data_IF_089305340667
#
_entry.id   IF_089305340667
#
_cell.length_a   1.000
_cell.length_b   1.000
_cell.length_c   1.000
_cell.angle_alpha   90.00
_cell.angle_beta   90.00
_cell.angle_gamma   90.00
#
_symmetry.space_group_name_H-M   'P 1'
#
loop_
_entity.id
_entity.type
_entity.pdbx_description
1 polymer ?
#
# COMPACT_ATOMS: atom_id res chain seq x y z
N UNK A 1 -9.40 -19.66 -7.17
CA UNK A 1 -8.54 -19.76 -5.42
C UNK A 1 -8.86 -19.03 -4.60
N UNK A 2 -8.57 -19.10 -3.50
CA UNK A 2 -8.48 -18.42 -2.81
C UNK A 2 -7.58 -16.92 -2.87
N UNK A 3 -8.34 -15.79 -2.75
CA UNK A 3 -7.44 -14.04 -2.92
C UNK A 3 -6.89 -13.75 -1.96
N UNK A 4 -5.39 -13.54 -2.52
CA UNK A 4 -4.02 -13.30 -1.27
C UNK A 4 -4.67 -12.32 -0.16
N UNK A 5 -4.38 -12.14 0.95
CA UNK A 5 -4.34 -10.95 1.56
C UNK A 5 -3.04 -10.23 1.78
N UNK A 6 -3.14 -8.76 1.88
CA UNK A 6 -2.37 -8.03 2.31
C UNK A 6 -2.52 -7.63 2.82
N UNK A 7 -1.33 -6.73 4.11
CA UNK A 7 -1.28 -5.33 4.62
C UNK A 7 -0.91 -3.92 4.48
N UNK A 8 -1.45 -2.91 4.74
CA UNK A 8 -0.98 -1.59 4.63
C UNK A 8 -1.04 -0.81 5.59
N UNK A 9 0.06 -0.89 6.20
CA UNK A 9 0.59 -0.55 7.58
C UNK A 9 1.16 1.03 7.63
N UNK A 10 0.42 1.92 8.33
CA UNK A 10 0.93 3.69 8.41
C UNK A 10 1.74 4.00 9.19
N UNK A 11 1.97 3.13 10.19
CA UNK A 11 3.23 3.04 11.84
C UNK A 11 2.34 4.19 12.41
N UNK A 12 0.55 4.06 13.08
CA UNK A 12 0.27 5.13 13.59
C UNK A 12 0.30 5.11 15.13
N UNK A 13 1.00 6.64 15.31
CA UNK A 13 1.11 7.02 17.01
C UNK A 13 0.02 7.34 17.50
N UNK A 14 -0.47 6.58 18.11
CA UNK A 14 -1.71 6.74 19.31
C UNK A 14 -1.50 7.62 20.53
N UNK A 15 -2.29 9.08 21.13
CA UNK A 15 -1.87 9.73 21.82
C UNK A 15 -1.59 9.29 23.09
N UNK A 16 -0.38 9.73 23.41
CA UNK A 16 -0.04 9.57 24.98
C UNK A 16 0.99 8.31 24.83
N UNK A 17 1.66 7.89 23.08
CA UNK A 17 2.30 6.82 23.07
C UNK A 17 4.10 7.34 22.14
N UNK A 18 4.89 6.90 22.23
CA UNK A 18 5.88 7.29 21.20
C UNK A 18 6.17 6.90 19.24
N UNK A 19 6.65 7.81 19.01
CA UNK A 19 7.09 7.01 18.17
C UNK A 19 7.68 5.98 17.77
N UNK A 20 8.90 5.50 18.79
CA UNK A 20 9.49 4.52 18.51
C UNK A 20 8.64 2.96 19.38
N UNK A 21 7.67 3.47 19.99
CA UNK A 21 6.44 2.13 20.12
C UNK A 21 5.53 2.08 19.14
N UNK A 22 5.33 3.53 18.02
CA UNK A 22 4.76 3.13 16.69
C UNK A 22 5.44 1.84 16.31
N UNK A 23 6.02 2.54 15.71
CA UNK A 23 7.96 1.62 14.52
C UNK A 23 7.88 0.06 15.52
N UNK A 24 7.99 -0.47 16.72
CA UNK A 24 7.93 -1.48 17.42
C UNK A 24 6.78 -2.23 17.14
N UNK A 25 5.68 -1.52 17.83
CA UNK A 25 4.37 -2.48 17.36
C UNK A 25 4.22 -2.50 15.61
N UNK A 26 4.16 -2.00 14.80
CA UNK A 26 4.73 -2.63 13.28
C UNK A 26 5.42 -3.73 12.35
N UNK A 27 6.31 -3.43 13.50
CA UNK A 27 7.43 -4.57 13.29
C UNK A 27 6.60 -6.03 13.97
N UNK A 28 6.38 -5.82 15.35
CA UNK A 28 5.52 -7.20 15.86
C UNK A 28 4.28 -7.01 14.92
N UNK A 29 3.88 -6.33 14.72
CA UNK A 29 2.67 -7.04 13.76
C UNK A 29 2.52 -7.85 12.00
N UNK A 30 4.16 -7.05 11.87
CA UNK A 30 4.31 -7.40 10.69
C UNK A 30 5.02 -8.94 10.58
N UNK A 31 5.50 -9.52 11.88
CA UNK A 31 6.30 -10.84 12.32
C UNK A 31 4.58 -11.52 12.57
N UNK A 32 3.75 -10.93 13.00
CA UNK A 32 2.40 -11.71 13.43
C UNK A 32 2.25 -12.06 11.54
N UNK A 33 1.98 -11.32 11.14
CA UNK A 33 1.28 -11.27 9.43
C UNK A 33 1.96 -12.27 8.92
N UNK A 34 3.42 -12.46 8.56
CA UNK A 34 4.45 -13.86 8.59
C UNK A 34 3.62 -14.80 8.66
N UNK A 35 3.48 -14.83 10.22
CA UNK A 35 3.32 -16.16 11.13
C UNK A 35 1.77 -16.86 10.68
N UNK A 36 0.75 -15.83 10.00
CA UNK A 36 -0.75 -15.73 9.75
C UNK A 36 -0.36 -16.52 8.46
N UNK A 37 -0.14 -15.97 7.60
CA UNK A 37 -0.16 -16.38 6.16
C UNK A 37 -0.03 -15.11 5.00
N UNK A 38 -0.08 -13.98 5.18
CA UNK A 38 -0.29 -12.60 4.82
C UNK A 38 0.64 -12.54 3.56
N UNK A 39 -0.01 -12.39 2.27
CA UNK A 39 0.87 -12.30 1.11
C UNK A 39 2.19 -11.27 1.29
N UNK A 40 1.98 -9.99 1.42
CA UNK A 40 2.78 -8.87 1.94
C UNK A 40 2.19 -7.81 2.31
N UNK A 41 3.35 -7.07 3.07
CA UNK A 41 3.04 -5.97 3.92
C UNK A 41 3.97 -4.73 3.55
N UNK A 42 3.15 -3.23 3.36
CA UNK A 42 3.37 -2.16 2.75
C UNK A 42 3.77 -1.41 3.73
N UNK A 43 4.58 -0.28 3.52
CA UNK A 43 4.92 0.67 4.33
C UNK A 43 4.97 2.07 3.38
N UNK A 44 4.09 2.95 3.52
CA UNK A 44 3.78 4.61 3.16
C UNK A 44 4.86 5.58 4.06
N UNK A 45 5.03 6.30 2.55
CA UNK A 45 6.12 7.58 2.99
C UNK A 45 5.07 8.88 3.31
N UNK A 46 5.06 8.84 4.48
CA UNK A 46 4.74 10.29 4.97
C UNK A 46 5.41 11.57 5.96
N UNK A 47 5.67 12.22 5.21
CA UNK A 47 6.67 13.60 5.93
C UNK A 47 5.74 14.51 6.63
N UNK A 48 6.43 15.57 7.75
CA UNK A 48 6.14 16.55 8.99
C UNK A 48 4.76 15.51 8.86
N UNK A 49 4.25 14.62 9.40
CA UNK A 49 2.82 13.82 10.03
C UNK A 49 3.32 13.27 11.41
N UNK A 50 2.62 14.49 12.38
CA UNK A 50 3.05 13.79 13.91
C UNK A 50 2.27 12.74 14.43
N UNK A 51 1.16 12.38 13.59
CA UNK A 51 0.47 10.92 13.44
C UNK A 51 1.05 9.42 12.86
N UNK A 52 2.14 9.87 12.49
CA UNK A 52 2.53 8.74 11.33
C UNK A 52 3.99 8.44 11.84
N UNK A 53 4.66 7.37 12.17
CA UNK A 53 6.22 7.69 12.70
C UNK A 53 6.84 6.80 11.33
N UNK A 54 6.08 6.88 9.72
CA UNK A 54 7.02 6.12 8.71
C UNK A 54 7.46 7.47 7.63
N UNK A 55 8.29 7.85 7.78
CA UNK A 55 8.87 8.51 6.52
C UNK A 55 10.29 8.00 5.48
N UNK A 56 10.88 6.49 5.73
CA UNK A 56 11.91 6.00 5.14
C UNK A 56 11.38 4.50 5.21
N UNK A 57 10.00 4.38 4.06
CA UNK A 57 9.88 2.66 4.01
C UNK A 57 10.76 2.32 3.75
N UNK A 58 12.17 2.47 2.63
CA UNK A 58 13.05 1.60 2.83
C UNK A 58 13.57 0.78 4.35
N UNK A 59 13.72 1.67 4.69
CA UNK A 59 14.32 0.81 6.44
C UNK A 59 13.36 0.03 6.67
N UNK A 60 11.81 0.55 6.95
CA UNK A 60 10.92 -0.71 7.71
C UNK A 60 10.79 -1.92 6.73
N UNK A 61 11.48 -1.50 5.29
CA UNK A 61 11.39 -2.95 4.53
C UNK A 61 12.25 -3.87 4.69
N UNK A 62 13.72 -3.41 5.02
CA UNK A 62 14.87 -4.16 5.25
C UNK A 62 15.02 -4.51 6.59
N UNK A 63 14.27 -3.82 7.80
CA UNK A 63 13.97 -4.02 9.12
C UNK A 63 13.63 -5.64 9.22
N UNK A 64 12.10 -5.36 8.60
CA UNK A 64 10.67 -6.46 8.44
C UNK A 64 11.37 -7.83 7.84
N UNK A 65 12.05 -7.42 6.65
CA UNK A 65 12.32 -8.68 5.52
C UNK A 65 13.58 -9.54 6.08
N UNK A 66 14.16 -8.86 6.85
CA UNK A 66 15.64 -9.54 7.84
C UNK A 66 15.44 -10.68 9.26
N UNK A 67 13.71 -10.01 9.53
CA UNK A 67 13.31 -10.71 10.64
C UNK A 67 11.73 -11.07 10.02
N UNK A 68 11.07 -12.08 8.74
CA UNK A 68 10.39 -12.49 8.21
C UNK A 68 10.96 -13.37 7.56
N UNK A 69 9.97 -14.57 7.08
CA UNK A 69 10.47 -15.55 6.06
C UNK A 69 10.16 -15.79 4.52
N UNK A 70 8.92 -15.49 4.62
CA UNK A 70 8.05 -15.71 3.52
C UNK A 70 6.89 -14.40 3.20
N UNK A 71 6.86 -13.55 4.24
CA UNK A 71 6.47 -12.45 3.45
C UNK A 71 6.64 -11.31 2.48
N UNK A 72 6.48 -10.93 1.45
CA UNK A 72 6.90 -9.89 0.54
C UNK A 72 6.57 -8.65 1.49
N UNK A 73 7.80 -7.72 1.52
CA UNK A 73 7.56 -6.32 2.08
C UNK A 73 8.23 -5.42 1.34
N UNK A 74 7.30 -4.50 1.04
CA UNK A 74 7.34 -3.27 0.29
C UNK A 74 6.84 -1.71 0.77
N UNK A 75 7.04 -0.88 -0.38
CA UNK A 75 6.65 0.17 -0.12
C UNK A 75 5.27 0.73 -0.71
N UNK A 76 4.26 1.38 0.00
CA UNK A 76 2.88 1.36 -0.39
C UNK A 76 2.68 3.11 -0.20
N UNK A 77 2.95 4.02 -0.62
CA UNK A 77 4.34 3.79 -1.97
C UNK A 77 5.65 4.61 -1.00
N UNK A 78 6.70 4.61 -1.91
CA UNK A 78 7.44 5.84 -2.75
C UNK A 78 7.11 6.80 -3.24
N UNK A 79 7.13 7.85 -2.42
CA UNK A 79 6.30 9.22 -3.38
C UNK A 79 7.54 9.73 -4.70
N UNK A 80 7.14 8.71 -5.53
CA UNK A 80 8.48 9.42 -6.74
C UNK A 80 9.22 10.17 -6.64
N UNK A 81 7.94 11.16 -7.28
CA UNK A 81 8.40 13.05 -7.50
C UNK A 81 9.67 13.62 -5.99
N UNK A 82 9.74 13.32 -5.22
CA UNK A 82 10.41 13.52 -3.68
C UNK A 82 12.05 12.83 -4.43
N UNK A 83 11.88 12.51 -4.90
CA UNK A 83 13.55 11.23 -5.51
C UNK A 83 14.14 11.09 -6.46
N UNK A 84 15.29 10.95 -6.12
CA UNK A 84 16.11 11.20 -7.85
C UNK A 84 15.98 9.44 -8.28
N UNK A 85 15.62 9.15 -9.60
CA UNK A 85 15.14 7.84 -9.88
C UNK A 85 16.03 6.74 -9.60
N UNK A 86 17.31 7.44 -10.04
CA UNK A 86 18.61 6.49 -10.00
C UNK A 86 18.80 6.07 -8.49
N UNK A 87 18.68 6.97 -7.70
CA UNK A 87 18.62 6.72 -5.87
C UNK A 87 17.59 5.48 -5.33
N UNK A 88 16.97 5.56 -6.40
CA UNK A 88 15.10 4.42 -5.36
C UNK A 88 15.52 3.20 -6.23
N UNK A 89 16.17 3.27 -7.73
CA UNK A 89 17.18 2.18 -8.40
C UNK A 89 17.96 1.63 -7.44
N UNK A 90 18.74 2.09 -7.54
CA UNK A 90 19.49 1.92 -6.32
C UNK A 90 19.14 1.28 -4.94
N UNK A 91 19.04 1.72 -4.21
CA UNK A 91 17.90 1.45 -2.89
C UNK A 91 17.29 0.31 -2.94
N UNK A 92 16.32 -0.07 -4.14
CA UNK A 92 15.15 -1.10 -4.55
C UNK A 92 16.15 -2.34 -4.66
N UNK A 93 17.06 -2.28 -5.60
CA UNK A 93 18.23 -3.25 -6.06
C UNK A 93 19.16 -3.66 -5.18
N UNK A 94 18.80 -3.29 -4.19
CA UNK A 94 20.54 -3.51 -2.72
C UNK A 94 18.97 -4.68 -2.01
N UNK A 95 17.53 -3.89 -1.65
CA UNK A 95 16.91 -4.43 -1.49
C UNK A 95 16.53 -5.77 -1.25
N UNK A 96 16.36 -5.34 -3.35
CA UNK A 96 16.31 -6.96 -3.88
C UNK A 96 17.31 -8.00 -3.82
N UNK A 97 18.55 -7.75 -3.84
CA UNK A 97 19.49 -8.29 -3.40
C UNK A 97 20.05 -8.78 -2.11
N UNK A 98 19.36 -8.44 -0.93
CA UNK A 98 19.37 -8.55 0.25
C UNK A 98 18.13 -9.85 0.45
N UNK A 99 17.11 -9.69 0.11
CA UNK A 99 16.19 -10.08 0.10
C UNK A 99 15.04 -10.77 -1.23
N UNK A 100 16.09 -11.67 -1.88
CA UNK A 100 15.67 -12.33 -3.05
C UNK A 100 14.02 -12.66 -3.33
N UNK A 101 13.51 -12.29 -4.07
CA UNK A 101 11.72 -12.65 -4.31
C UNK A 101 10.79 -11.79 -3.48
N UNK A 102 11.36 -10.76 -2.79
CA UNK A 102 10.16 -10.80 -1.80
C UNK A 102 10.38 -8.97 -1.32
N UNK A 103 10.70 -8.03 -2.32
CA UNK A 103 10.80 -6.58 -2.49
C UNK A 103 9.64 -6.19 -2.94
N UNK A 104 8.90 -5.50 -2.67
CA UNK A 104 7.87 -4.84 -3.95
C UNK A 104 8.27 -3.07 -3.63
N UNK A 105 8.39 -2.53 -4.83
CA UNK A 105 8.25 -1.55 -5.06
C UNK A 105 7.27 -0.78 -5.64
N UNK A 106 6.05 -0.17 -4.59
CA UNK A 106 5.52 0.75 -5.14
C UNK A 106 5.41 2.28 -4.87
N UNK A 107 4.85 2.76 -5.97
CA UNK A 107 4.99 4.36 -6.51
C UNK A 107 3.91 5.00 -6.48
N UNK A 108 4.09 6.22 -5.64
CA UNK A 108 2.98 7.32 -5.14
C UNK A 108 3.35 8.25 -6.01
N UNK A 109 2.58 9.35 -6.74
CA UNK A 109 2.82 10.60 -7.26
C UNK A 109 2.70 11.59 -6.56
N UNK A 110 1.42 11.54 -5.35
CA UNK A 110 1.48 12.33 -3.97
C UNK A 110 2.88 12.91 -3.44
N UNK A 111 3.23 14.38 -2.76
CA UNK A 111 4.30 14.30 -2.09
C UNK A 111 4.17 13.81 -1.16
N UNK A 112 2.95 13.00 -0.31
CA UNK A 112 3.04 12.41 1.06
C UNK A 112 3.10 13.47 2.33
N UNK A 113 2.96 14.74 1.39
CA UNK A 113 3.20 15.86 3.04
C UNK A 113 1.96 17.04 2.39
N UNK A 114 2.54 17.81 3.21
CA UNK A 114 1.92 19.79 2.36
C UNK A 114 3.05 20.46 1.82
N UNK A 115 2.36 21.26 1.14
CA UNK A 115 3.44 22.48 0.19
C UNK A 115 4.54 21.91 0.68
N UNK A 116 4.88 22.70 2.33
CA UNK A 116 6.01 23.66 2.39
C UNK A 116 7.07 22.18 2.92
N UNK A 117 6.49 21.56 3.72
CA UNK A 117 7.35 20.15 3.05
C UNK A 117 7.88 19.14 2.42
N UNK A 118 6.64 19.93 1.02
CA UNK A 118 7.30 19.11 -0.17
C UNK A 118 8.12 19.80 -1.12
N UNK A 119 8.00 21.09 -0.59
CA UNK A 119 9.11 22.22 -1.01
C UNK A 119 10.39 21.78 -0.68
N UNK A 120 11.06 21.38 1.12
CA UNK A 120 11.84 21.60 1.30
C UNK A 120 12.12 19.77 0.94
N UNK A 121 11.42 19.12 0.54
CA UNK A 121 12.19 17.69 -0.21
C UNK A 121 12.73 17.90 -1.83
N UNK A 122 11.81 18.52 -2.64
CA UNK A 122 11.80 18.77 -4.07
C UNK A 122 13.32 19.94 -4.35
N UNK A 123 13.27 20.66 -3.26
CA UNK A 123 14.26 21.69 -3.23
C UNK A 123 14.01 22.93 -4.02
N UNK A 124 13.18 22.85 -4.87
CA UNK A 124 12.66 23.98 -6.31
C UNK A 124 11.46 24.46 -6.11
N UNK A 125 10.77 25.39 -6.60
CA UNK A 125 9.41 25.71 -7.12
C UNK A 125 9.03 25.22 -8.59
N UNK A 126 10.34 25.00 -9.58
CA UNK A 126 9.53 24.42 -10.73
C UNK A 126 9.44 23.05 -10.28
N UNK A 127 10.03 22.30 -9.44
CA UNK A 127 9.95 21.20 -9.29
C UNK A 127 8.80 20.30 -8.36
N UNK A 128 8.28 21.93 -7.49
CA UNK A 128 7.06 21.80 -6.67
C UNK A 128 5.83 21.59 -7.31
N UNK A 129 5.83 22.25 -8.86
CA UNK A 129 4.38 22.53 -9.52
C UNK A 129 4.25 21.57 -10.49
N UNK A 130 6.19 20.76 -10.66
CA UNK A 130 6.24 19.66 -12.20
C UNK A 130 5.39 18.93 -12.38
N UNK A 131 4.24 18.67 -13.39
CA UNK A 131 3.40 16.98 -13.40
C UNK A 131 4.04 16.33 -14.23
N UNK A 132 5.68 16.02 -14.09
CA UNK A 132 6.34 15.35 -14.53
C UNK A 132 7.20 13.50 -13.72
N UNK A 133 5.72 13.40 -13.15
CA UNK A 133 5.50 11.62 -12.67
C UNK A 133 6.01 10.55 -13.91
N UNK A 134 4.87 10.76 -15.11
CA UNK A 134 5.39 9.55 -16.37
C UNK A 134 6.89 10.07 -16.30
N UNK A 135 7.51 10.81 -16.41
CA UNK A 135 8.65 11.28 -16.90
C UNK A 135 10.06 10.78 -15.77
N UNK A 136 9.80 10.87 -14.63
CA UNK A 136 10.12 9.94 -13.54
C UNK A 136 9.98 8.27 -13.65
N UNK A 137 8.94 8.16 -13.84
CA UNK A 137 8.61 6.72 -13.62
C UNK A 137 9.93 6.21 -15.26
N UNK A 138 9.48 6.72 -16.43
CA UNK A 138 10.25 6.36 -17.61
C UNK A 138 11.78 6.25 -17.11
N UNK A 139 12.60 7.30 -16.63
CA UNK A 139 13.77 7.71 -16.04
C UNK A 139 14.57 6.31 -14.89
N UNK A 140 13.39 5.91 -14.46
CA UNK A 140 13.83 4.72 -13.41
C UNK A 140 13.79 3.45 -14.24
N UNK A 141 12.76 3.46 -15.25
CA UNK A 141 12.79 1.42 -15.84
C UNK A 141 13.67 2.36 -16.58
N UNK A 142 14.21 3.31 -17.43
CA UNK A 142 15.73 3.03 -18.01
C UNK A 142 16.90 3.11 -17.53
N UNK A 143 16.90 3.23 -15.97
CA UNK A 143 17.64 2.71 -15.32
C UNK A 143 17.86 1.30 -15.47
N UNK A 144 16.40 0.85 -14.70
CA UNK A 144 16.53 -0.41 -14.57
C UNK A 144 16.59 -1.88 -16.02
N UNK A 145 16.71 -0.87 -17.09
CA UNK A 145 16.46 -1.81 -18.36
C UNK A 145 17.39 -1.25 -18.84
N UNK A 146 18.52 -0.44 -18.99
CA UNK A 146 19.56 -0.29 -19.49
C UNK A 146 19.12 0.92 -21.07
N UNK A 147 17.46 1.47 -20.83
CA UNK A 147 17.20 1.77 -22.03
C UNK A 147 17.18 3.52 -22.72
N UNK A 148 18.37 3.55 -21.86
CA UNK A 148 18.30 5.05 -22.41
C UNK A 148 18.88 5.29 -24.19
N UNK A 149 18.20 6.02 -24.66
CA UNK A 149 18.75 6.73 -26.13
C UNK A 149 20.66 6.91 -26.10
N UNK A 150 21.15 6.96 -27.54
CA UNK A 150 22.27 6.74 -27.29
C UNK A 150 23.25 7.65 -27.21
N UNK A 151 22.63 9.23 -27.33
CA UNK A 151 22.62 10.57 -27.09
C UNK A 151 22.34 10.91 -25.32
N UNK A 152 21.63 10.11 -25.04
CA UNK A 152 20.88 10.70 -23.50
C UNK A 152 22.29 10.52 -22.56
N UNK A 153 22.36 11.32 -21.83
CA UNK A 153 23.62 11.65 -20.43
C UNK A 153 23.33 10.96 -19.46
N UNK A 154 22.04 10.10 -19.32
CA UNK A 154 22.75 8.90 -18.37
C UNK A 154 22.97 8.00 -19.02
N UNK A 155 23.02 7.52 -20.15
CA UNK A 155 23.25 6.24 -20.78
C UNK A 155 24.36 5.39 -20.37
N UNK A 156 25.29 6.14 -19.62
CA UNK A 156 26.40 5.07 -19.25
C UNK A 156 26.14 5.05 -17.53
N UNK A 157 25.44 5.53 -17.13
CA UNK A 157 25.16 5.68 -15.39
C UNK A 157 24.64 4.02 -15.05
N UNK A 158 25.34 3.06 -14.44
CA UNK A 158 24.32 1.31 -13.90
C UNK A 158 24.44 2.02 -13.32
N UNK A 159 23.04 1.50 -12.66
CA UNK A 159 22.62 1.33 -10.75
C UNK A 159 23.41 0.09 -10.19
N UNK A 160 23.66 0.55 -9.28
CA UNK A 160 23.98 -0.73 -8.18
C UNK A 160 23.26 -1.33 -7.41
N UNK A 161 23.24 -2.48 -7.12
CA UNK A 161 24.24 -3.47 -8.12
C UNK A 161 23.98 -3.83 -8.85
N UNK A 162 24.82 -3.77 -10.09
CA UNK A 162 24.47 -4.12 -11.27
C UNK A 162 23.83 -5.00 -11.73
N UNK A 163 24.18 -6.17 -11.19
CA UNK A 163 24.01 -7.66 -11.54
C UNK A 163 22.06 -7.84 -10.67
N UNK A 164 21.76 -7.11 -10.30
CA UNK A 164 20.41 -7.09 -9.34
C UNK A 164 19.26 -6.07 -10.39
N UNK A 165 18.23 -6.77 -10.35
CA UNK A 165 16.49 -5.95 -11.28
C UNK A 165 16.26 -5.26 -10.17
N UNK A 166 15.43 -4.40 -10.29
CA UNK A 166 14.40 -3.78 -9.60
C UNK A 166 13.09 -5.12 -9.00
N UNK A 167 12.82 -5.34 -7.97
CA UNK A 167 11.73 -6.18 -8.02
C UNK A 167 10.84 -5.59 -8.46
N UNK A 168 9.29 -6.38 -8.07
CA UNK A 168 8.28 -6.01 -9.31
C UNK A 168 7.57 -4.74 -8.73
N UNK A 169 7.14 -3.62 -9.76
CA UNK A 169 7.03 -2.19 -9.71
C UNK A 169 5.25 -2.46 -9.83
N UNK A 170 4.79 -1.61 -8.50
CA UNK A 170 3.50 -0.95 -8.37
C UNK A 170 3.32 0.10 -8.48
N UNK A 171 2.26 0.57 -9.68
CA UNK A 171 1.60 1.96 -9.29
C UNK A 171 0.31 1.73 -8.41
N UNK A 172 0.76 3.20 -7.63
CA UNK A 172 -0.53 3.87 -6.26
C UNK A 172 -1.48 5.00 -6.88
N UNK A 173 -2.53 4.42 -6.70
CA UNK A 173 -3.52 5.55 -7.06
C UNK A 173 -4.98 5.65 -6.14
N UNK A 174 -5.75 7.29 -6.33
CA UNK A 174 -7.53 6.19 -5.77
C UNK A 174 -7.55 7.31 -7.36
N UNK A 175 -7.22 6.93 -8.37
CA UNK A 175 -8.26 8.15 -9.96
C UNK A 175 -7.30 6.99 -10.84
N UNK A 176 -8.56 7.54 -12.16
CA UNK A 176 -8.24 6.46 -12.97
C UNK A 176 -6.64 6.78 -13.85
N UNK A 177 -6.53 8.02 -13.81
CA UNK A 177 -4.92 8.56 -14.23
C UNK A 177 -4.06 7.21 -14.05
N UNK A 178 -3.48 7.18 -12.79
CA UNK A 178 -2.90 6.03 -11.66
C UNK A 178 -3.01 4.60 -12.71
N UNK A 179 -4.55 4.87 -12.54
CA UNK A 179 -4.49 3.22 -13.31
C UNK A 179 -4.60 3.00 -15.15
N UNK A 180 -4.27 4.45 -15.74
CA UNK A 180 -3.99 3.65 -17.17
C UNK A 180 -2.95 3.94 -17.15
N UNK A 181 -2.17 5.19 -16.35
CA UNK A 181 -0.55 4.99 -16.41
C UNK A 181 -0.17 3.44 -16.44
N UNK A 182 -0.40 2.47 -15.00
CA UNK A 182 -0.02 1.38 -14.94
C UNK A 182 -0.18 0.53 -15.79
N UNK A 183 -1.81 0.71 -16.87
CA UNK A 183 -2.14 -0.22 -17.88
C UNK A 183 -1.07 -0.21 -18.51
N UNK A 184 -0.66 0.92 -19.18
CA UNK A 184 -0.06 1.87 -20.31
C UNK A 184 1.57 1.09 -20.10
N UNK A 185 2.04 1.39 -19.22
CA UNK A 185 3.29 0.62 -18.24
C UNK A 185 3.52 -0.66 -18.47
N UNK A 186 2.83 -1.41 -18.41
CA UNK A 186 2.69 -2.48 -18.39
C UNK A 186 3.14 -2.91 -16.83
N UNK A 187 2.47 -2.24 -15.51
CA UNK A 187 2.92 -2.50 -14.06
C UNK A 187 2.00 -3.03 -13.51
N UNK A 188 2.00 -3.67 -11.76
CA UNK A 188 1.11 -3.85 -10.86
C UNK A 188 0.10 -2.82 -10.66
N UNK A 189 -1.16 -2.69 -10.32
CA UNK A 189 -1.74 -1.27 -10.25
C UNK A 189 -2.29 -1.50 -8.62
N UNK A 190 -2.19 -0.66 -7.49
CA UNK A 190 -3.02 -0.39 -6.24
C UNK A 190 -3.69 0.06 -6.33
N UNK A 191 -4.86 0.01 -6.43
CA UNK A 191 -6.12 1.22 -6.07
C UNK A 191 -6.72 1.13 -4.62
N UNK A 192 -6.18 2.85 -4.59
CA UNK A 192 -6.60 3.18 -2.92
C UNK A 192 -8.33 3.65 -2.66
N UNK A 193 -8.85 2.32 -2.28
CA UNK A 193 -10.12 2.32 -2.24
C UNK A 193 -10.52 3.30 -0.79
N UNK A 194 -9.42 3.03 0.20
CA UNK A 194 -9.91 3.72 1.50
C UNK A 194 -10.00 5.14 1.56
N UNK A 195 -9.31 5.63 0.48
CA UNK A 195 -9.12 6.86 0.08
C UNK A 195 -10.21 7.71 -0.69
N UNK A 196 -10.63 6.53 -2.40
CA UNK A 196 -11.94 7.05 -2.78
C UNK A 196 -12.68 5.53 -3.56
N UNK A 197 -13.21 5.47 -2.06
CA UNK A 197 -14.01 4.15 -2.13
C UNK A 197 -14.82 3.87 -3.87
N UNK A 198 -15.65 4.76 -4.19
CA UNK A 198 -16.20 4.91 -5.34
C UNK A 198 -15.77 5.31 -6.79
N UNK A 199 -14.25 5.35 -6.62
CA UNK A 199 -13.55 5.12 -7.79
C UNK A 199 -12.94 3.66 -8.21
N UNK A 200 -13.17 3.09 -7.34
CA UNK A 200 -12.29 1.65 -7.36
C UNK A 200 -12.83 0.55 -8.22
N UNK A 201 -14.38 0.33 -8.62
CA UNK A 201 -14.51 -0.50 -9.54
C UNK A 201 -14.19 0.04 -10.91
N UNK A 202 -14.85 0.80 -11.62
CA UNK A 202 -14.21 1.96 -12.78
C UNK A 202 -12.89 1.54 -13.14
N UNK A 203 -11.95 2.34 -11.84
CA UNK A 203 -10.26 2.30 -12.66
C UNK A 203 -10.03 0.79 -12.39
N UNK A 204 -10.45 -0.12 -11.36
CA UNK A 204 -9.64 -1.72 -11.63
C UNK A 204 -10.19 -2.19 -13.15
N UNK A 205 -11.07 -2.19 -13.18
CA UNK A 205 -11.95 -2.78 -14.54
C UNK A 205 -11.36 -1.83 -15.90
N UNK A 206 -10.71 -0.50 -15.80
CA UNK A 206 -10.80 0.16 -16.78
C UNK A 206 -8.81 -0.52 -16.99
N UNK A 207 -8.16 -0.44 -15.60
CA UNK A 207 -6.66 -1.03 -15.80
C UNK A 207 -6.75 -2.31 -16.54
N UNK A 208 -7.60 -3.08 -15.83
CA UNK A 208 -7.43 -5.03 -16.70
C UNK A 208 -7.94 -4.33 -17.99
N UNK A 209 -8.80 -3.99 -18.50
CA UNK A 209 -9.06 -3.81 -19.73
C UNK A 209 -8.38 -3.14 -21.21
N UNK A 210 -7.61 -2.23 -20.58
CA UNK A 210 -6.39 -1.33 -21.24
C UNK A 210 -4.83 -1.92 -20.90
N UNK A 211 -4.87 -3.41 -19.80
CA UNK A 211 -3.23 -3.08 -19.92
C UNK A 211 -2.85 -4.08 -20.72
N UNK A 212 -1.28 -3.51 -20.72
CA UNK A 212 -0.92 -3.68 -22.18
C UNK A 212 0.57 -4.48 -20.88
N UNK A 213 0.52 -6.12 -22.29
CA UNK A 213 1.71 -6.84 -21.28
C UNK A 213 2.83 -6.38 -21.48
N UNK A 214 4.12 -7.17 -20.59
CA UNK A 214 5.57 -6.40 -20.12
C UNK A 214 6.67 -7.32 -19.81
N UNK A 215 7.52 -7.54 -20.27
CA UNK A 215 8.12 -8.92 -19.16
C UNK A 215 7.98 -8.60 -17.84
N UNK A 216 7.70 -7.50 -17.24
CA UNK A 216 7.53 -7.57 -16.30
C UNK A 216 6.07 -8.24 -15.18
N UNK A 217 5.31 -7.85 -16.34
CA UNK A 217 3.84 -8.43 -15.91
C UNK A 217 3.44 -8.70 -17.31
N UNK A 218 3.49 -10.32 -17.94
CA UNK A 218 2.76 -11.01 -18.44
C UNK A 218 1.31 -10.68 -18.40
N UNK A 219 0.03 -10.70 -17.24
CA UNK A 219 -1.23 -10.28 -17.08
C UNK A 219 -1.37 -9.49 -16.07
N UNK A 220 -2.19 -8.11 -15.96
CA UNK A 220 -2.67 -7.44 -14.77
C UNK A 220 -3.00 -8.02 -13.95
N UNK A 221 -2.38 -7.45 -12.77
CA UNK A 221 -2.74 -8.01 -11.45
C UNK A 221 -2.80 -6.35 -10.78
N UNK A 222 -4.09 -6.74 -10.45
CA UNK A 222 -4.86 -5.33 -9.58
C UNK A 222 -4.89 -5.85 -7.43
N UNK A 223 -4.11 -5.04 -7.04
CA UNK A 223 -4.50 -4.54 -5.95
C UNK A 223 -6.01 -3.90 -5.34
N UNK A 224 -7.14 -4.42 -4.33
CA UNK A 224 -7.91 -3.35 -3.94
C UNK A 224 -7.35 -3.00 -3.02
N UNK A 225 -7.28 -1.85 -2.03
CA UNK A 225 -6.57 -1.22 -0.88
C UNK A 225 -8.00 -0.97 -0.23
N UNK A 226 -8.20 -0.90 1.15
CA UNK A 226 -9.32 -0.80 1.56
C UNK A 226 -9.06 -0.59 2.75
N UNK A 227 -9.99 0.60 3.36
CA UNK A 227 -9.82 0.66 5.56
C UNK A 227 -10.48 -0.77 6.11
N UNK A 228 -10.19 -0.89 7.39
CA UNK A 228 -11.42 -1.57 7.92
C UNK A 228 -11.12 -1.28 9.11
N UNK A 229 -12.33 -1.55 10.14
CA UNK A 229 -12.58 -1.35 11.62
C UNK A 229 -13.03 -2.63 12.09
N UNK A 230 -12.50 -3.75 12.46
CA UNK A 230 -12.81 -4.84 13.15
C UNK A 230 -13.24 -4.85 14.56
N UNK A 231 -14.48 -4.95 14.64
CA UNK A 231 -14.66 -4.96 16.20
C UNK A 231 -14.91 -6.42 16.68
N UNK A 232 -14.82 -6.93 18.45
CA UNK A 232 -15.35 -8.17 18.54
C UNK A 232 -16.83 -8.40 18.25
N UNK A 233 -17.81 -7.65 17.79
CA UNK A 233 -19.30 -7.40 17.32
C UNK A 233 -18.88 -6.60 16.75
N UNK A 234 -19.97 -6.40 15.87
CA UNK A 234 -20.32 -4.88 14.89
C UNK A 234 -20.64 -4.00 15.69
N UNK A 235 -21.36 -3.97 17.41
CA UNK A 235 -21.55 -2.50 17.99
C UNK A 235 -20.14 -2.18 18.63
N UNK A 236 -18.85 -3.50 18.82
CA UNK A 236 -18.02 -2.89 19.18
C UNK A 236 -17.19 -1.91 18.28
N UNK A 237 -17.36 -2.99 16.66
CA UNK A 237 -16.55 -1.82 15.69
C UNK A 237 -17.36 -0.42 15.56
N UNK A 238 -18.37 -0.09 15.33
CA UNK A 238 -19.06 0.65 15.49
C UNK A 238 -18.25 2.05 16.81
N UNK A 239 -18.32 1.64 17.80
CA UNK A 239 -17.87 2.01 19.09
C UNK A 239 -16.47 2.76 18.86
N UNK A 240 -15.53 1.84 18.02
CA UNK A 240 -14.03 2.17 17.33
C UNK A 240 -14.00 2.87 15.93
N UNK A 241 -14.94 2.82 15.44
CA UNK A 241 -15.33 3.68 13.84
C UNK A 241 -15.27 5.43 14.46
N UNK A 242 -15.83 5.53 15.69
CA UNK A 242 -15.62 6.84 15.95
C UNK A 242 -14.21 7.53 16.11
N UNK A 243 -13.21 6.87 16.45
CA UNK A 243 -11.93 7.14 15.92
C UNK A 243 -11.79 7.61 14.68
N UNK A 244 -11.86 6.93 13.63
CA UNK A 244 -12.01 7.23 12.36
C UNK A 244 -12.75 8.68 12.17
N UNK A 245 -13.85 8.64 12.57
CA UNK A 245 -14.87 9.71 12.05
C UNK A 245 -14.06 11.29 12.88
N UNK A 246 -13.29 11.06 13.86
CA UNK A 246 -12.79 12.13 14.76
C UNK A 246 -11.07 12.84 13.66
N UNK A 247 -10.59 11.84 13.46
CA UNK A 247 -9.30 11.36 12.92
C UNK A 247 -9.76 12.14 11.41
N UNK A 248 -10.70 12.06 11.01
CA UNK A 248 -11.13 12.37 9.62
C UNK A 248 -11.32 13.91 9.84
N UNK A 249 -12.01 14.51 10.88
CA UNK A 249 -12.55 15.63 10.88
C UNK A 249 -11.00 16.69 11.41
N UNK A 250 -10.30 15.87 11.82
CA UNK A 250 -8.91 16.90 12.64
C UNK A 250 -8.12 17.16 11.23
N UNK A 251 -7.95 15.32 10.30
CA UNK A 251 -7.50 15.87 9.14
C UNK A 251 -8.10 17.21 8.38
N UNK A 252 -9.71 17.32 8.01
CA UNK A 252 -10.18 18.16 7.23
C UNK A 252 -9.71 19.57 7.66
N UNK A 253 -9.65 20.19 9.08
CA UNK A 253 -9.60 21.18 10.19
C UNK A 253 -7.76 21.61 10.34
N UNK A 254 -7.32 20.70 9.11
CA UNK A 254 -5.95 20.86 9.30
C UNK A 254 -4.89 20.57 11.10
N UNK A 255 -5.99 19.83 11.53
CA UNK A 255 -4.87 19.78 13.25
C UNK A 255 -4.92 18.15 12.92
N UNK A 256 -3.49 18.18 12.54
CA UNK A 256 -2.60 16.93 12.56
C UNK A 256 -1.72 16.91 14.11
N UNK A 257 -2.14 15.64 14.23
CA UNK A 257 -1.37 15.39 15.42
C UNK A 257 -1.74 13.58 16.10
N UNK A 258 -1.16 13.21 16.60
CA UNK A 258 -1.34 11.54 17.12
C UNK A 258 -2.61 11.54 16.86
N UNK A 259 -2.82 10.39 16.95
CA UNK A 259 -4.04 9.44 16.49
C UNK A 259 -5.17 9.75 18.01
N UNK A 260 -6.33 9.78 17.78
CA UNK A 260 -7.01 9.96 19.05
C UNK A 260 -7.57 8.58 19.67
N UNK A 261 -7.57 8.56 20.89
CA UNK A 261 -7.66 7.01 21.38
C UNK A 261 -9.42 7.08 21.86
N UNK A 262 -10.12 5.90 21.79
CA UNK A 262 -11.79 5.38 21.44
C UNK A 262 -12.03 6.57 22.91
N UNK A 263 -11.85 6.53 23.96
CA UNK A 263 -12.18 7.39 24.94
C UNK A 263 -12.49 8.85 24.37
N UNK A 264 -10.92 9.20 23.71
CA UNK A 264 -11.18 10.85 23.22
C UNK A 264 -12.10 10.70 22.30
N UNK A 265 -12.33 10.13 21.43
CA UNK A 265 -13.64 9.87 20.31
C UNK A 265 -14.67 10.14 20.61
N UNK A 266 -15.00 9.21 21.64
CA UNK A 266 -16.03 8.66 22.70
C UNK A 266 -17.01 9.84 22.97
N UNK A 267 -16.29 10.95 23.61
CA UNK A 267 -16.44 12.04 24.26
C UNK A 267 -16.52 13.26 23.53
N UNK A 268 -16.04 13.51 22.41
CA UNK A 268 -16.25 14.11 21.60
C UNK A 268 -18.05 14.06 21.01
N UNK A 269 -18.18 15.78 21.20
CA UNK A 269 -19.68 16.04 20.97
C UNK A 269 -19.86 16.03 19.16
N UNK A 270 -19.69 15.08 18.75
CA UNK A 270 -19.94 15.23 17.11
C UNK A 270 -21.38 16.21 17.03
N UNK A 271 -21.61 17.43 16.43
CA UNK A 271 -22.82 17.61 15.34
C UNK A 271 -23.14 17.01 14.60
N UNK A 272 -24.95 17.07 14.17
CA UNK A 272 -25.46 17.30 13.21
C UNK A 272 -24.51 17.72 11.84
N UNK A 273 -24.16 18.58 11.64
CA UNK A 273 -23.45 19.03 10.48
C UNK A 273 -22.02 18.14 10.37
N UNK A 274 -21.45 18.16 11.01
CA UNK A 274 -19.85 17.08 10.92
C UNK A 274 -20.31 15.80 10.97
N UNK A 275 -21.29 15.21 11.53
CA UNK A 275 -21.22 14.02 10.66
C UNK A 275 -22.46 13.53 9.23
N UNK A 276 -23.24 14.51 8.67
CA UNK A 276 -23.07 14.88 7.58
C UNK A 276 -21.73 15.18 6.63
N UNK A 277 -21.05 15.98 7.09
CA UNK A 277 -19.89 16.12 6.22
C UNK A 277 -18.81 14.57 6.22
N UNK A 278 -18.94 13.79 7.49
CA UNK A 278 -18.05 12.71 7.29
C UNK A 278 -18.80 11.72 6.24
N UNK A 279 -20.25 11.25 6.55
CA UNK A 279 -20.30 10.40 5.43
C UNK A 279 -20.76 11.33 3.93
N UNK A 280 -20.57 12.63 3.94
CA UNK A 280 -20.13 12.95 2.13
C UNK A 280 -18.61 12.32 2.02
N UNK A 281 -18.04 12.29 2.61
CA UNK A 281 -16.30 12.48 2.71
C UNK A 281 -16.52 10.74 1.09
N UNK A 282 -15.39 10.88 0.36
CA UNK A 282 -15.27 9.69 -0.16
C UNK A 282 -14.50 8.61 0.47
N UNK A 283 -13.73 8.74 1.55
CA UNK A 283 -13.28 7.59 2.37
C UNK A 283 -13.84 7.16 2.95
N UNK A 284 -13.65 5.87 3.20
CA UNK A 284 -15.16 4.90 3.73
C UNK A 284 -13.70 3.77 4.40
N UNK A 285 -14.26 3.35 5.67
CA UNK A 285 -13.78 2.08 6.35
C UNK A 285 -15.04 1.29 6.17
N UNK A 286 -14.65 0.03 6.09
CA UNK A 286 -15.61 -1.19 6.37
C UNK A 286 -15.78 -1.63 7.87
N UNK A 287 -17.14 -1.80 8.39
CA UNK A 287 -17.22 -1.83 9.66
C UNK A 287 -17.97 -2.89 10.32
N UNK A 288 -17.83 -3.49 11.14
CA UNK A 288 -18.50 -4.90 11.19
C UNK A 288 -17.45 -5.98 12.62
N UNK A 289 -18.11 -6.78 12.76
CA UNK A 289 -17.22 -7.98 12.99
C UNK A 289 -16.64 -8.88 11.61
N UNK A 290 -15.57 -9.37 12.13
CA UNK A 290 -14.69 -10.18 11.05
C UNK A 290 -15.75 -10.54 10.10
N UNK A 291 -17.18 -11.10 9.90
CA UNK A 291 -17.44 -11.52 9.08
C UNK A 291 -18.44 -10.82 8.25
N UNK A 292 -18.63 -9.87 9.23
CA UNK A 292 -19.50 -9.11 7.67
C UNK A 292 -18.24 -8.07 7.60
N UNK A 293 -17.03 -7.78 7.58
CA UNK A 293 -16.33 -7.26 6.77
C UNK A 293 -15.72 -7.62 5.85
N UNK A 294 -15.72 -9.04 5.99
CA UNK A 294 -15.13 -9.71 4.77
C UNK A 294 -15.93 -10.00 3.65
N UNK A 295 -17.31 -9.86 4.66
CA UNK A 295 -18.62 -10.52 3.03
C UNK A 295 -19.04 -8.74 1.98
N UNK A 296 -18.54 -7.66 2.80
CA UNK A 296 -18.54 -6.32 2.51
C UNK A 296 -16.99 -6.13 1.53
N UNK A 297 -16.00 -7.20 1.77
CA UNK A 297 -14.77 -6.31 0.82
C UNK A 297 -14.57 -7.73 -0.19
N UNK A 298 -15.66 -8.69 -0.28
CA UNK A 298 -15.15 -9.81 -0.88
C UNK A 298 -16.25 -9.56 -1.76
N UNK A 299 -17.24 -8.59 -1.73
CA UNK A 299 -18.03 -8.08 -2.51
C UNK A 299 -17.59 -7.09 -3.68
N UNK A 300 -16.77 -6.00 -2.79
CA UNK A 300 -16.20 -5.06 -3.48
C UNK A 300 -14.98 -5.44 -4.94
N UNK A 301 -14.33 -6.59 -3.70
CA UNK A 301 -13.08 -7.47 -4.84
C UNK A 301 -13.60 -8.34 -5.94
N UNK A 302 -14.95 -8.65 -5.99
CA UNK A 302 -15.70 -9.25 -6.99
C UNK A 302 -15.91 -8.66 -7.85
N UNK A 303 -16.42 -7.46 -7.45
CA UNK A 303 -17.03 -6.30 -8.49
C UNK A 303 -15.61 -5.82 -9.36
N UNK A 304 -14.67 -5.17 -8.79
CA UNK A 304 -13.61 -4.51 -9.43
C UNK A 304 -12.99 -5.42 -9.67
N UNK A 305 -13.25 -6.87 -9.52
CA UNK A 305 -12.01 -8.01 -10.02
C UNK A 305 -10.47 -7.79 -10.18
N UNK A 306 -10.77 -7.24 -8.71
CA UNK A 306 -8.85 -7.50 -7.72
C UNK A 306 -8.53 -8.58 -7.95
N UNK A 307 -7.07 -9.16 -8.00
CA UNK A 307 -6.74 -9.88 -7.56
C UNK A 307 -6.32 -10.08 -6.31
N UNK A 308 -6.05 -8.98 -5.81
CA UNK A 308 -5.68 -9.11 -4.87
C UNK A 308 -6.40 -8.13 -3.17
N UNK A 309 -7.03 -8.36 -2.27
CA UNK A 309 -7.03 -7.46 -1.71
C UNK A 309 -5.79 -6.83 -0.12
N UNK A 310 -5.86 -5.44 0.08
CA UNK A 310 -4.97 -5.50 0.96
C UNK A 310 -5.60 -4.33 1.77
N UNK A 311 -5.28 -4.80 3.05
CA UNK A 311 -6.44 -4.02 4.44
C UNK A 311 -5.06 -3.06 4.92
N UNK A 312 -6.02 -1.83 5.05
CA UNK A 312 -5.26 -1.16 6.02
C UNK A 312 -6.22 -0.72 7.16
N UNK A 313 -5.75 -0.27 8.43
CA UNK A 313 -6.80 0.31 9.94
C UNK A 313 -6.09 1.52 10.06
N UNK A 314 -7.31 2.70 10.21
CA UNK A 314 -6.34 3.73 11.41
C UNK A 314 -7.28 3.78 13.07
N UNK A 315 -7.45 2.22 13.30
CA UNK A 315 -7.29 2.23 14.47
C UNK A 315 -5.88 2.50 14.85
N UNK A 316 -5.30 2.91 16.26
CA UNK A 316 -3.78 2.77 16.33
C UNK A 316 -3.74 2.31 17.58
N UNK A 317 -4.63 1.69 18.30
CA UNK A 317 -4.11 0.41 19.18
C UNK A 317 -3.30 -0.28 19.04
N UNK A 318 -2.24 -0.98 20.05
CA UNK A 318 -1.69 -2.31 19.14
C UNK A 318 -2.53 -3.49 19.44
N UNK A 319 -3.53 -3.75 20.29
CA UNK A 319 -4.46 -4.70 20.59
C UNK A 319 -5.84 -4.59 19.40
N UNK A 320 -6.07 -3.54 19.07
CA UNK A 320 -7.18 -3.30 17.94
C UNK A 320 -6.08 -4.04 16.96
N UNK A 321 -5.06 -3.64 16.25
CA UNK A 321 -5.00 -3.40 15.10
C UNK A 321 -4.15 -5.43 15.11
N UNK A 322 -3.69 -5.81 16.21
CA UNK A 322 -3.42 -7.24 16.66
C UNK A 322 -4.78 -8.41 16.17
N UNK A 323 -5.78 -7.86 16.86
CA UNK A 323 -7.27 -8.32 16.31
C UNK A 323 -7.45 -8.19 14.65
N UNK A 324 -7.37 -7.17 14.25
CA UNK A 324 -8.07 -6.84 13.46
C UNK A 324 -7.03 -8.13 11.95
N UNK A 325 -5.76 -8.17 12.17
CA UNK A 325 -4.76 -8.98 11.22
C UNK A 325 -5.59 -10.77 11.80
N UNK A 326 -5.42 -10.88 12.84
CA UNK A 326 -5.79 -12.07 13.61
C UNK A 326 -7.41 -12.88 12.80
N UNK A 327 -8.43 -11.89 13.27
CA UNK A 327 -9.82 -12.09 12.41
C UNK A 327 -9.91 -11.69 11.03
N UNK A 328 -9.20 -10.86 10.15
CA UNK A 328 -8.87 -11.06 8.81
C UNK A 328 -8.30 -12.15 8.46
N UNK A 329 -7.25 -12.51 9.08
CA UNK A 329 -6.56 -13.79 7.91
C UNK A 329 -7.26 -15.28 8.71
N UNK A 330 -8.05 -15.43 9.58
CA UNK A 330 -9.27 -16.48 9.97
C UNK A 330 -10.84 -16.41 8.82
N UNK A 331 -10.80 -14.97 8.70
CA UNK A 331 -12.06 -14.94 7.49
C UNK A 331 -11.52 -15.12 6.10
N UNK A 332 -10.25 -14.92 5.70
CA UNK A 332 -10.01 -14.92 4.52
C UNK A 332 -9.39 -16.57 4.25
N UNK A 333 -9.40 -17.54 5.45
CA UNK A 333 -8.70 -18.69 5.60
C UNK A 333 -7.32 -18.60 5.11
N UNK A 334 -6.37 -18.18 5.73
CA UNK A 334 -4.89 -18.03 5.33
C UNK A 334 -4.32 -18.99 6.35
N UNK A 335 -3.58 -19.72 5.24
CA UNK A 335 -2.67 -20.94 5.60
C UNK A 335 -0.87 -20.48 5.48
N UNK A 336 -0.52 -20.80 6.81
CA UNK A 336 0.87 -20.54 6.82
C UNK A 336 1.53 -21.30 5.50
N UNK A 337 2.37 -21.11 4.75
CA UNK A 337 2.99 -21.46 3.72
C UNK A 337 2.29 -21.47 1.84
N UNK A 338 1.11 -20.82 2.19
CA UNK A 338 0.44 -20.47 0.75
C UNK A 338 1.27 -19.37 0.23
N UNK A 339 1.29 -19.59 -1.06
CA UNK A 339 2.33 -18.57 -2.39
C UNK A 339 1.71 -18.41 -2.97
N UNK A 340 0.77 -17.61 -3.42
CA UNK A 340 0.35 -17.20 -4.88
C UNK A 340 0.85 -17.42 -6.50
N UNK A 341 2.05 -17.18 -6.30
CA UNK A 341 3.14 -17.58 -6.99
C UNK A 341 3.64 -18.56 -7.43
N UNK A 342 3.80 -19.06 -6.35
CA UNK A 342 4.27 -21.30 -6.41
C UNK A 342 2.57 -21.82 -7.42
N UNK A 343 1.51 -21.29 -6.82
CA UNK A 343 0.52 -22.04 -7.08
C UNK A 343 0.13 -21.16 -8.41
N UNK A 344 0.48 -20.49 -9.37
CA UNK A 344 0.68 -20.16 -10.59
C UNK A 344 1.44 -21.16 -11.54
N UNK A 345 2.43 -21.12 -11.02
CA UNK A 345 3.90 -21.77 -11.68
C UNK A 345 3.44 -23.93 -11.66
N UNK A 346 2.39 -24.00 -10.25
CA UNK A 346 2.27 -25.12 -10.49
C UNK A 346 1.02 -25.62 -11.76
N UNK A 347 0.16 -24.86 -12.11
CA UNK A 347 -0.83 -24.50 -13.20
C UNK A 347 -0.01 -24.46 -14.32
N UNK A 348 0.95 -23.77 -14.71
CA UNK A 348 1.75 -23.71 -15.78
C UNK A 348 2.41 -24.75 -16.21
N UNK A 349 3.24 -25.49 -15.44
CA UNK A 349 3.77 -27.04 -15.54
C UNK A 349 2.94 -28.39 -15.87
N UNK A 350 1.27 -28.16 -15.36
CA UNK A 350 0.76 -29.01 -15.28
C UNK A 350 0.19 -29.32 -16.95
N UNK A 351 -0.16 -27.29 -17.27
CA UNK A 351 -0.95 -27.56 -18.72
C UNK A 351 0.08 -27.76 -19.86
N UNK A 352 1.53 -27.55 -19.32
CA UNK A 352 2.45 -28.08 -20.73
C UNK A 352 2.60 -29.50 -20.90
N UNK A 353 2.36 -30.47 -19.12
CA UNK A 353 2.48 -31.48 -19.67
C UNK A 353 1.32 -32.06 -20.43
N UNK A 354 0.38 -31.23 -20.14
CA UNK A 354 -1.27 -31.87 -20.58
C UNK A 354 -0.91 -31.77 -22.44
N UNK A 355 0.24 -30.96 -23.04
CA UNK A 355 -0.08 -30.31 -24.20
C UNK A 355 0.90 -31.48 -25.07
N UNK A 356 2.20 -32.38 -24.04
CA UNK A 356 3.42 -33.26 -24.49
C UNK A 356 3.01 -34.87 -24.52
N UNK A 357 2.14 -34.82 -24.23
CA UNK A 357 1.15 -36.36 -24.52
C UNK A 357 -0.28 -36.19 -25.21
#
# INVERSE_FOLDING_TARGET
>A
MPRPLSLLDLTPIVAGSSSGEAVRTSVDLAVLADQLGYHRVWYAEHHNSPGLASGAPEIMIEHIASRTSRLRVGAGGVMLPNHAPLKIAETFRLLEALHPGRIDLGLGRAPGTDTITAFAMRRSAEALTADDYPELLAELLAFDDQAFPADHPFRTIRPVPVDTKLPPLWLLGSSDFSARLAAEAGLGFAFAAHINARGAVPALRDYRASFVPSERYPEPWAILTVSVTVGETSDHARELSLINDLLLLRLRSGQLGAYPTLEEAGRYPFTAAERQMIASMPMRSFVGDAEEVHRQVRELADQSQADEVMVTTFLPEPDDRRRMIVEMARVFELTAGWSPIAARESVTTSASQAIAG
#
